data_IF_538224642262
#
_entry.id   IF_538224642262
#
_cell.length_a   1.000
_cell.length_b   1.000
_cell.length_c   1.000
_cell.angle_alpha   90.00
_cell.angle_beta   90.00
_cell.angle_gamma   90.00
#
_symmetry.space_group_name_H-M   'P 1'
#
loop_
_entity.id
_entity.type
_entity.pdbx_description
1 polymer ?
#
# COMPACT_ATOMS: atom_id res chain seq x y z
N UNK A 1 9.22 -14.48 -16.13
CA UNK A 1 9.05 -13.31 -15.58
C UNK A 1 8.51 -13.66 -13.93
N UNK A 2 8.58 -12.72 -13.43
CA UNK A 2 8.22 -12.40 -11.45
C UNK A 2 7.29 -11.09 -11.77
N UNK A 3 5.69 -11.89 -11.36
CA UNK A 3 5.21 -10.11 -11.21
C UNK A 3 4.70 -10.28 -9.57
N UNK A 4 5.08 -9.25 -8.80
CA UNK A 4 4.93 -9.15 -7.56
C UNK A 4 3.29 -9.22 -7.21
N UNK A 5 2.66 -10.18 -6.58
CA UNK A 5 1.53 -10.26 -5.95
C UNK A 5 0.57 -8.59 -5.83
N UNK A 6 1.50 -7.71 -5.53
CA UNK A 6 0.74 -6.50 -5.09
C UNK A 6 0.25 -5.51 -6.40
N UNK A 7 1.13 -5.99 -7.86
CA UNK A 7 0.92 -5.35 -8.82
C UNK A 7 -0.46 -6.15 -9.42
N UNK A 8 -0.06 -7.59 -9.35
CA UNK A 8 -1.54 -8.48 -9.63
C UNK A 8 -2.69 -8.05 -9.23
N UNK A 9 -3.04 -8.09 -8.11
CA UNK A 9 -3.64 -7.51 -7.06
C UNK A 9 -4.43 -5.63 -7.37
N UNK A 10 -3.58 -5.06 -7.88
CA UNK A 10 -3.78 -3.63 -8.19
C UNK A 10 -4.50 -3.47 -9.37
N UNK A 11 -3.66 -4.23 -10.62
CA UNK A 11 -4.19 -4.38 -12.26
C UNK A 11 -5.79 -5.22 -12.31
N UNK A 12 -5.80 -6.32 -11.51
CA UNK A 12 -6.87 -6.66 -11.78
C UNK A 12 -7.97 -5.76 -10.68
N UNK A 13 -8.46 -5.12 -9.82
CA UNK A 13 -8.63 -4.13 -9.31
C UNK A 13 -9.03 -3.22 -9.83
N UNK A 14 -7.82 -2.31 -11.25
CA UNK A 14 -8.36 -1.51 -11.92
C UNK A 14 -9.11 -2.36 -13.10
N UNK A 15 -9.11 -3.26 -13.19
CA UNK A 15 -9.92 -3.85 -14.37
C UNK A 15 -11.10 -4.82 -14.08
N UNK A 16 -11.54 -4.60 -13.10
CA UNK A 16 -12.74 -5.15 -11.91
C UNK A 16 -13.76 -3.97 -11.66
N UNK A 17 -12.90 -2.42 -11.82
CA UNK A 17 -13.50 -1.20 -11.05
C UNK A 17 -13.70 -1.06 -9.87
N UNK A 18 -13.37 -2.48 -8.96
CA UNK A 18 -13.26 -2.45 -7.59
C UNK A 18 -12.40 -3.42 -7.00
N UNK A 19 -12.29 -2.71 -5.83
CA UNK A 19 -10.94 -3.25 -4.66
C UNK A 19 -11.73 -4.68 -3.91
N UNK A 20 -11.24 -5.17 -3.02
CA UNK A 20 -11.47 -6.50 -1.70
C UNK A 20 -12.22 -7.52 -2.90
N UNK A 21 -12.21 -8.14 -4.03
CA UNK A 21 -12.28 -8.79 -4.47
C UNK A 21 -11.96 -10.56 -3.89
N UNK A 22 -12.90 -11.36 -3.59
CA UNK A 22 -12.25 -12.76 -3.27
C UNK A 22 -11.99 -13.16 -4.70
N UNK A 23 -11.91 -14.86 -4.40
CA UNK A 23 -11.55 -15.94 -5.12
C UNK A 23 -12.97 -16.03 -5.89
N UNK A 24 -14.30 -16.35 -5.30
CA UNK A 24 -15.68 -16.03 -5.98
C UNK A 24 -16.16 -15.18 -7.30
N UNK A 25 -15.60 -13.84 -6.59
CA UNK A 25 -15.85 -12.75 -7.91
C UNK A 25 -14.69 -12.92 -8.90
N UNK A 26 -13.20 -13.61 -8.74
CA UNK A 26 -12.46 -13.58 -9.73
C UNK A 26 -12.84 -14.74 -10.35
N UNK A 27 -13.32 -15.70 -10.08
CA UNK A 27 -13.75 -16.82 -10.79
C UNK A 27 -14.97 -16.88 -11.69
N UNK A 28 -15.91 -15.97 -11.21
CA UNK A 28 -16.91 -15.93 -12.01
C UNK A 28 -17.05 -14.58 -12.81
N UNK A 29 -15.87 -13.64 -12.73
CA UNK A 29 -16.11 -12.53 -13.97
C UNK A 29 -14.34 -12.96 -15.40
N UNK A 30 -13.59 -13.47 -13.97
CA UNK A 30 -12.54 -14.05 -14.78
C UNK A 30 -12.20 -15.64 -15.24
N UNK A 31 -11.99 -15.98 -16.28
CA UNK A 31 -12.19 -17.22 -16.60
C UNK A 31 -10.76 -17.64 -16.81
N UNK A 32 -10.05 -16.94 -17.71
CA UNK A 32 -8.20 -16.90 -17.83
C UNK A 32 -7.73 -15.43 -17.47
N UNK A 33 -6.14 -15.70 -17.20
CA UNK A 33 -5.08 -14.22 -17.25
C UNK A 33 -4.12 -14.92 -17.69
N UNK A 34 -3.58 -14.45 -19.06
CA UNK A 34 -2.24 -14.87 -20.11
C UNK A 34 -1.58 -13.60 -19.95
N UNK A 35 -0.43 -14.21 -19.81
CA UNK A 35 0.72 -13.50 -19.68
C UNK A 35 1.53 -13.47 -21.00
N UNK A 36 1.53 -12.74 -22.26
CA UNK A 36 1.65 -12.88 -23.55
C UNK A 36 3.08 -12.43 -24.20
N UNK A 37 3.38 -11.66 -22.98
CA UNK A 37 4.55 -10.83 -23.39
C UNK A 37 4.96 -9.84 -22.21
N UNK A 38 6.32 -10.09 -21.84
CA UNK A 38 6.98 -8.89 -20.53
C UNK A 38 6.38 -7.90 -20.47
N UNK A 39 5.79 -7.09 -18.55
CA UNK A 39 4.80 -6.11 -18.56
C UNK A 39 3.80 -5.89 -19.24
N UNK A 40 3.05 -7.32 -19.99
CA UNK A 40 1.72 -7.45 -20.29
C UNK A 40 1.11 -8.22 -19.46
N UNK A 41 -0.40 -7.93 -18.97
CA UNK A 41 -1.38 -9.01 -18.80
C UNK A 41 -2.83 -8.46 -19.67
N UNK A 42 -2.90 -10.37 -19.77
CA UNK A 42 -4.55 -9.97 -20.52
C UNK A 42 -5.56 -10.70 -20.18
N UNK A 43 -6.64 -9.83 -19.35
CA UNK A 43 -7.86 -10.73 -18.68
C UNK A 43 -8.64 -11.32 -19.58
N UNK A 44 -8.81 -12.36 -19.66
CA UNK A 44 -10.43 -13.30 -20.36
C UNK A 44 -11.40 -13.19 -19.32
N UNK A 45 -12.71 -12.38 -19.90
CA UNK A 45 -13.72 -12.55 -19.06
C UNK A 45 -14.93 -13.66 -19.83
N UNK A 46 -15.67 -14.00 -18.62
CA UNK A 46 -16.46 -15.26 -18.98
C UNK A 46 -17.37 -14.45 -20.28
N UNK A 47 -17.68 -13.47 -20.02
CA UNK A 47 -18.25 -12.09 -21.02
C UNK A 47 -18.24 -12.28 -22.50
N UNK A 48 -16.98 -12.96 -22.10
CA UNK A 48 -16.20 -13.02 -23.90
C UNK A 48 -15.44 -11.55 -24.02
N UNK A 49 -15.09 -10.24 -23.16
CA UNK A 49 -14.02 -9.33 -23.22
C UNK A 49 -12.89 -9.87 -23.04
N UNK A 50 -11.75 -8.72 -23.10
CA UNK A 50 -10.49 -9.49 -23.16
C UNK A 50 -9.90 -8.04 -22.88
N UNK A 51 -9.23 -7.90 -21.49
CA UNK A 51 -8.71 -6.39 -21.32
C UNK A 51 -7.33 -6.71 -21.38
N UNK A 52 -6.71 -5.87 -21.81
CA UNK A 52 -5.34 -6.35 -22.14
C UNK A 52 -4.36 -4.97 -21.06
N UNK A 53 -3.85 -5.19 -20.20
CA UNK A 53 -3.21 -4.57 -19.28
C UNK A 53 -1.87 -4.45 -19.09
N UNK A 54 -0.75 -3.22 -19.29
CA UNK A 54 0.29 -3.00 -19.33
C UNK A 54 0.66 -2.44 -17.54
N UNK A 55 1.38 -3.23 -17.16
CA UNK A 55 2.11 -3.57 -15.68
C UNK A 55 3.24 -2.99 -15.34
N UNK A 56 4.14 -1.78 -15.03
CA UNK A 56 5.46 -1.82 -15.01
C UNK A 56 5.68 -1.89 -13.33
N UNK A 57 7.23 -2.29 -12.94
CA UNK A 57 7.31 -2.48 -12.29
C UNK A 57 7.71 -0.89 -11.03
N UNK A 58 6.64 -0.59 -10.18
CA UNK A 58 7.01 0.82 -9.46
C UNK A 58 8.15 1.17 -9.52
N UNK A 59 8.69 2.12 -9.48
CA UNK A 59 10.08 2.69 -9.55
C UNK A 59 10.30 3.05 -8.37
N UNK A 60 11.23 2.97 -6.93
CA UNK A 60 11.54 3.04 -5.40
C UNK A 60 10.30 4.22 -5.51
N UNK A 61 10.18 5.55 -5.98
CA UNK A 61 9.55 6.78 -5.47
C UNK A 61 8.00 6.71 -5.28
N UNK A 62 7.45 5.29 -6.44
CA UNK A 62 5.84 5.31 -6.70
C UNK A 62 5.46 4.18 -5.16
N UNK A 63 6.75 3.95 -4.97
CA UNK A 63 6.11 2.54 -3.95
C UNK A 63 5.54 3.27 -2.60
N UNK A 64 5.19 4.95 -2.24
CA UNK A 64 4.72 5.05 -0.90
C UNK A 64 3.11 5.53 -1.26
N UNK A 65 2.63 4.41 -1.02
CA UNK A 65 1.01 4.43 -0.62
C UNK A 65 0.69 5.30 0.25
N UNK A 66 -0.66 6.14 0.36
CA UNK A 66 -1.30 7.03 0.77
C UNK A 66 -0.99 6.48 2.35
N UNK A 67 -1.02 5.05 2.81
CA UNK A 67 -0.75 4.24 4.04
C UNK A 67 0.47 4.69 4.46
N UNK A 68 1.63 4.34 3.92
CA UNK A 68 2.81 4.33 3.73
C UNK A 68 2.97 5.69 4.31
N UNK A 69 2.55 6.71 4.15
CA UNK A 69 2.86 7.91 4.36
C UNK A 69 2.46 8.69 5.30
N UNK A 70 1.03 8.16 5.73
CA UNK A 70 0.15 8.05 7.16
C UNK A 70 1.03 7.49 8.28
N UNK A 71 1.37 6.34 8.10
CA UNK A 71 2.50 5.66 9.25
C UNK A 71 3.66 6.20 9.66
N UNK A 72 4.53 6.91 8.39
CA UNK A 72 5.37 7.89 8.27
C UNK A 72 5.42 8.85 9.13
N UNK A 73 4.14 9.58 9.08
CA UNK A 73 3.64 10.70 9.88
C UNK A 73 3.33 10.30 11.13
N UNK A 74 2.80 9.58 11.42
CA UNK A 74 2.58 8.68 12.99
C UNK A 74 3.52 8.36 13.77
N UNK A 75 4.94 7.79 13.16
CA UNK A 75 5.85 7.82 13.69
C UNK A 75 6.39 9.34 14.60
N UNK A 76 6.43 10.04 13.27
CA UNK A 76 7.44 10.96 13.85
C UNK A 76 6.48 12.05 14.99
N UNK A 77 4.74 11.92 14.87
CA UNK A 77 4.19 12.47 16.24
C UNK A 77 4.76 12.23 17.23
N UNK A 78 4.51 10.15 17.41
CA UNK A 78 5.23 9.78 18.43
C UNK A 78 6.39 10.28 19.11
N UNK A 79 7.67 10.74 18.04
CA UNK A 79 8.55 10.66 19.00
C UNK A 79 8.93 12.08 19.36
N UNK A 80 8.20 13.05 18.59
CA UNK A 80 7.85 14.41 19.29
C UNK A 80 7.17 14.70 20.37
N UNK A 81 6.09 13.46 20.54
CA UNK A 81 5.16 13.41 21.97
C UNK A 81 6.10 13.32 23.21
N UNK A 82 7.21 12.03 22.76
CA UNK A 82 7.93 11.65 23.77
C UNK A 82 8.92 12.34 24.47
N UNK A 83 9.83 13.31 23.08
CA UNK A 83 10.38 14.53 23.63
C UNK A 83 9.75 15.34 24.61
N UNK A 84 8.98 15.89 24.00
CA UNK A 84 8.30 16.89 24.68
C UNK A 84 7.76 16.34 26.69
N UNK A 85 7.29 14.69 26.21
CA UNK A 85 7.62 14.30 27.81
C UNK A 85 8.14 14.53 28.69
N UNK A 86 9.64 13.88 28.31
CA UNK A 86 10.41 14.21 28.62
C UNK A 86 11.35 15.45 28.97
N UNK A 87 11.14 16.27 28.23
CA UNK A 87 11.56 17.60 28.60
C UNK A 87 10.62 18.49 29.66
N UNK A 88 9.27 18.15 29.50
CA UNK A 88 8.59 18.14 30.63
C UNK A 88 9.05 17.61 32.09
N UNK A 89 9.49 16.66 32.29
CA UNK A 89 9.81 16.18 32.98
C UNK A 89 11.12 16.46 33.97
N UNK A 90 11.96 16.39 32.80
CA UNK A 90 13.30 17.31 33.15
C UNK A 90 13.60 18.73 33.94
N UNK A 91 12.23 19.37 33.39
CA UNK A 91 11.84 20.40 34.10
C UNK A 91 11.36 20.76 34.90
N UNK A 92 10.33 19.93 35.50
CA UNK A 92 9.74 19.51 36.53
C UNK A 92 10.96 18.94 38.18
N UNK A 93 11.64 18.17 37.47
CA UNK A 93 13.10 17.61 38.51
C UNK A 93 13.47 18.45 38.97
N UNK A 94 13.97 19.74 38.18
CA UNK A 94 14.79 20.76 38.07
C UNK A 94 14.14 21.94 38.94
N UNK A 95 13.21 22.06 38.95
CA UNK A 95 12.44 23.16 39.57
C UNK A 95 12.21 22.86 40.98
N UNK A 96 11.78 21.33 41.35
CA UNK A 96 12.07 20.94 42.75
C UNK A 96 13.47 20.68 43.45
N UNK A 97 14.53 20.70 42.39
CA UNK A 97 16.02 20.18 43.21
C UNK A 97 15.85 22.17 43.63
N UNK A 98 15.52 23.29 43.07
CA UNK A 98 15.63 24.46 43.17
C UNK A 98 15.15 24.89 44.56
N UNK A 99 14.18 24.28 44.92
CA UNK A 99 12.93 24.16 46.23
C UNK A 99 13.60 23.79 47.38
N UNK A 100 14.86 22.83 47.45
CA UNK A 100 15.47 22.23 48.61
C UNK A 100 16.67 23.16 48.36
#
# INVERSE_FOLDING_TARGET
QRIPEDILIAKTSEVLGYGGWGREELTRDIDEILVPEHNCLVYVFHDGHMESVTWRHPSRRESWTPEMRQKARERQLEVIRQKRKGDEEECWHLQEKSKR
#
